data_IF_183937756308
#
_entry.id   IF_183937756308
#
_cell.length_a   1.000
_cell.length_b   1.000
_cell.length_c   1.000
_cell.angle_alpha   90.00
_cell.angle_beta   90.00
_cell.angle_gamma   90.00
#
_symmetry.space_group_name_H-M   'P 1'
#
loop_
_entity.id
_entity.type
_entity.pdbx_description
1 polymer ?
#
# COMPACT_ATOMS: atom_id res chain seq x y z
N UNK A 1 0.91 -1.46 -15.17
CA UNK A 1 2.03 -1.74 -14.02
C UNK A 1 0.91 -3.25 -13.75
N UNK A 2 1.84 -4.42 -13.78
CA UNK A 2 1.44 -6.32 -13.71
C UNK A 2 1.28 -5.74 -11.58
N UNK A 3 2.30 -5.48 -11.37
CA UNK A 3 2.79 -5.98 -9.74
C UNK A 3 2.80 -4.41 -9.22
N UNK A 4 2.64 -3.60 -7.56
CA UNK A 4 3.11 -3.26 -7.31
C UNK A 4 3.48 -3.60 -6.09
N UNK A 5 4.37 -3.32 -5.19
CA UNK A 5 4.69 -3.38 -3.76
C UNK A 5 5.03 -2.90 -2.92
N UNK A 6 4.35 -2.32 -1.78
CA UNK A 6 4.61 -1.16 -0.83
C UNK A 6 4.09 -1.73 0.28
N UNK A 7 4.75 -1.08 1.50
CA UNK A 7 4.30 -0.64 2.76
C UNK A 7 2.81 -0.06 3.28
N UNK A 8 2.35 -0.90 4.57
CA UNK A 8 1.51 0.21 5.21
C UNK A 8 1.63 0.26 6.61
N UNK A 9 1.37 1.74 7.13
CA UNK A 9 1.53 2.08 8.78
C UNK A 9 0.55 1.31 9.85
N UNK A 10 -0.40 0.63 8.98
CA UNK A 10 -1.57 -0.18 9.78
C UNK A 10 -2.34 -1.06 8.50
N UNK A 11 -2.63 -2.01 8.96
CA UNK A 11 -3.60 -3.11 7.98
C UNK A 11 -4.74 -3.72 8.76
N UNK A 12 -5.64 -3.25 8.59
CA UNK A 12 -7.06 -4.61 8.99
C UNK A 12 -7.38 -6.02 8.34
N UNK A 13 -8.12 -6.51 8.70
CA UNK A 13 -8.33 -8.12 8.42
C UNK A 13 -8.82 -7.96 6.84
N UNK A 14 -9.59 -7.23 6.26
CA UNK A 14 -9.87 -6.88 5.36
C UNK A 14 -9.14 -6.73 4.47
N UNK A 15 -7.79 -6.13 4.71
CA UNK A 15 -6.79 -4.95 3.87
C UNK A 15 -6.78 -4.10 3.70
N UNK A 16 -7.83 -3.50 4.14
CA UNK A 16 -8.06 -1.85 4.00
C UNK A 16 -6.39 -1.29 5.06
N UNK A 17 -5.57 -0.59 4.24
CA UNK A 17 -4.60 0.13 4.93
C UNK A 17 -4.45 1.80 4.85
N UNK A 18 -4.38 1.86 6.11
CA UNK A 18 -3.63 2.97 6.28
C UNK A 18 -2.50 3.98 6.05
N UNK A 19 -1.98 4.70 5.14
CA UNK A 19 -0.75 4.82 4.59
C UNK A 19 -0.75 6.46 4.64
N UNK A 20 0.77 7.07 4.34
CA UNK A 20 1.24 7.91 4.40
C UNK A 20 1.86 8.82 5.40
N UNK A 21 2.30 7.79 6.54
CA UNK A 21 3.73 8.38 7.36
C UNK A 21 4.83 8.80 6.69
N UNK A 22 5.13 8.32 5.37
CA UNK A 22 6.05 8.92 4.59
C UNK A 22 6.21 10.35 3.84
N UNK A 23 5.01 11.07 3.81
CA UNK A 23 4.77 11.27 3.38
C UNK A 23 4.80 11.76 1.71
N UNK A 24 4.56 10.27 1.21
CA UNK A 24 3.96 10.12 -0.46
C UNK A 24 2.90 9.51 -1.22
N UNK A 25 1.94 9.45 0.15
CA UNK A 25 0.89 8.90 -0.14
C UNK A 25 0.12 9.20 -1.23
N UNK A 26 -0.31 9.97 -2.00
CA UNK A 26 -0.62 10.65 -3.31
C UNK A 26 -0.09 9.74 -4.29
N UNK A 27 1.13 9.76 -4.57
CA UNK A 27 1.88 8.85 -5.50
C UNK A 27 2.03 7.25 -5.30
N UNK A 28 2.09 7.36 -4.16
CA UNK A 28 1.96 5.36 -3.89
C UNK A 28 0.48 4.84 -4.37
N UNK A 29 -0.65 5.93 -4.11
CA UNK A 29 -1.77 5.63 -3.93
C UNK A 29 -2.41 5.71 -5.89
N UNK A 30 -1.95 6.62 -6.37
CA UNK A 30 -1.81 6.59 -8.17
C UNK A 30 -1.34 5.36 -8.37
N UNK A 31 0.10 4.87 -8.31
CA UNK A 31 0.67 3.71 -8.63
C UNK A 31 0.28 2.49 -8.31
N UNK A 32 -0.30 2.43 -7.03
CA UNK A 32 -1.56 1.02 -6.12
C UNK A 32 -2.83 0.80 -7.18
N UNK A 33 -3.28 1.94 -7.45
CA UNK A 33 -4.48 2.25 -8.09
C UNK A 33 -4.26 1.45 -9.92
N UNK A 34 -3.15 2.02 -10.17
CA UNK A 34 -2.66 1.48 -11.43
C UNK A 34 -2.39 0.21 -11.79
N UNK A 35 -2.40 -0.62 -10.87
CA UNK A 35 -1.60 -1.77 -10.88
C UNK A 35 -2.37 -3.37 -10.69
N UNK A 36 -2.58 -3.86 -11.83
CA UNK A 36 -3.03 -5.48 -11.56
C UNK A 36 -3.45 -6.05 -10.41
N UNK A 37 -2.21 -6.28 -9.48
CA UNK A 37 -2.05 -6.61 -8.19
C UNK A 37 -1.41 -5.39 -7.46
N UNK A 38 -1.84 -5.33 -6.38
CA UNK A 38 -1.15 -4.60 -4.91
C UNK A 38 -0.99 -5.49 -4.02
N UNK A 39 0.71 -5.56 -3.38
CA UNK A 39 0.70 -6.66 -2.59
C UNK A 39 1.52 -5.25 -1.35
N UNK A 40 0.47 -5.54 -0.30
CA UNK A 40 1.41 -5.18 1.29
C UNK A 40 2.08 -5.83 1.87
N UNK A 41 3.41 -5.50 2.14
CA UNK A 41 4.74 -5.98 3.40
C UNK A 41 4.89 -4.94 4.07
N UNK A 42 3.86 -5.64 5.46
CA UNK A 42 4.41 -4.82 6.80
C UNK A 42 5.11 -5.99 8.04
N UNK A 43 5.39 -5.27 8.79
CA UNK A 43 5.95 -6.13 9.91
C UNK A 43 4.44 -6.20 10.73
N UNK A 44 4.34 -7.48 11.45
CA UNK A 44 3.55 -8.24 12.88
C UNK A 44 3.88 -7.49 13.51
N UNK A 45 3.01 -6.52 14.20
CA UNK A 45 3.19 -5.47 15.26
C UNK A 45 1.86 -5.66 16.62
#
# INVERSE_FOLDING_TARGET
LDLAIDGADEVDEQFNCIKGGGGCQTQEKLVAVCAKRFIVVADEK
#
